data_IF_492221002594
#
_entry.id   IF_492221002594
#
_cell.length_a   1.000
_cell.length_b   1.000
_cell.length_c   1.000
_cell.angle_alpha   90.00
_cell.angle_beta   90.00
_cell.angle_gamma   90.00
#
_symmetry.space_group_name_H-M   'P 1'
#
loop_
_entity.id
_entity.type
_entity.pdbx_description
1 polymer ?
#
# COMPACT_ATOMS: atom_id res chain seq x y z
N UNK A 1 2.05 71.36 -15.18
CA UNK A 1 1.13 69.86 -15.03
C UNK A 1 2.13 68.80 -15.79
N UNK A 2 2.94 67.71 -15.01
CA UNK A 2 3.84 66.92 -15.84
C UNK A 2 2.70 66.07 -16.52
N UNK A 3 2.97 66.13 -17.78
CA UNK A 3 2.17 64.95 -18.54
C UNK A 3 2.68 63.59 -18.50
N UNK A 4 1.22 62.61 -18.01
CA UNK A 4 1.68 61.08 -17.64
C UNK A 4 1.94 60.44 -19.03
N UNK A 5 3.10 59.78 -18.95
CA UNK A 5 3.25 59.07 -20.86
C UNK A 5 2.10 58.37 -20.68
N UNK A 6 1.51 57.37 -19.87
CA UNK A 6 0.74 56.44 -19.76
C UNK A 6 -0.92 56.20 -19.17
N UNK A 7 -1.91 55.25 -19.56
CA UNK A 7 -3.17 55.68 -18.97
C UNK A 7 -2.96 54.44 -17.89
N UNK A 8 -3.03 54.90 -17.05
CA UNK A 8 -3.21 54.06 -15.67
C UNK A 8 -4.49 53.10 -15.31
N UNK A 9 -5.01 52.12 -15.45
CA UNK A 9 -6.14 51.12 -14.86
C UNK A 9 -6.40 49.75 -14.79
N UNK A 10 -7.24 49.03 -14.90
CA UNK A 10 -7.33 47.11 -15.05
C UNK A 10 -5.92 47.10 -15.48
N UNK A 11 -6.12 46.24 -15.14
CA UNK A 11 -4.67 45.13 -15.75
C UNK A 11 -3.32 46.15 -16.15
N UNK A 12 -3.39 47.97 -15.74
CA UNK A 12 -2.31 48.23 -16.15
C UNK A 12 -1.83 49.07 -15.12
N UNK A 13 -0.76 48.87 -13.99
CA UNK A 13 -0.17 48.75 -13.13
C UNK A 13 0.56 50.47 -13.55
N UNK A 14 1.04 51.04 -12.65
CA UNK A 14 1.87 52.24 -12.70
C UNK A 14 3.07 51.77 -13.11
N UNK A 15 3.85 52.70 -13.79
CA UNK A 15 5.21 51.82 -14.33
C UNK A 15 6.19 51.86 -13.32
N UNK A 16 6.36 53.17 -12.36
CA UNK A 16 6.95 53.02 -11.23
C UNK A 16 6.68 51.70 -10.17
N UNK A 17 5.76 51.11 -10.02
CA UNK A 17 5.48 49.93 -9.19
C UNK A 17 5.84 48.74 -9.73
N UNK A 18 5.94 48.45 -11.01
CA UNK A 18 6.02 47.14 -11.64
C UNK A 18 7.19 46.94 -11.36
N UNK A 19 7.08 45.53 -10.82
CA UNK A 19 8.72 44.89 -10.53
C UNK A 19 9.60 44.67 -11.89
N UNK A 20 10.77 44.87 -12.08
CA UNK A 20 11.88 44.66 -13.06
C UNK A 20 11.95 43.22 -13.33
N UNK A 21 11.67 43.31 -15.03
CA UNK A 21 11.77 42.07 -15.23
C UNK A 21 13.11 40.89 -15.02
N UNK A 22 12.65 39.79 -14.02
CA UNK A 22 13.80 39.04 -13.48
C UNK A 22 14.12 39.13 -12.32
N UNK A 23 13.43 40.64 -11.53
CA UNK A 23 13.25 40.64 -10.30
C UNK A 23 12.34 40.13 -9.09
N UNK A 24 12.28 39.19 -8.46
CA UNK A 24 10.69 38.36 -7.83
C UNK A 24 10.68 40.10 -6.51
N UNK A 25 9.09 40.59 -6.82
CA UNK A 25 8.76 40.90 -5.56
C UNK A 25 9.37 40.30 -4.21
N UNK A 26 9.57 39.14 -3.59
CA UNK A 26 9.83 38.12 -2.59
C UNK A 26 10.88 37.86 -2.94
N UNK A 27 12.59 38.36 -2.89
CA UNK A 27 13.68 38.04 -3.20
C UNK A 27 14.03 37.01 -2.46
N UNK A 28 13.57 36.72 -0.96
CA UNK A 28 14.08 35.66 0.21
C UNK A 28 12.98 34.65 -0.06
N UNK A 29 11.71 34.70 -0.76
CA UNK A 29 11.03 33.60 -1.09
C UNK A 29 10.13 33.24 -0.28
N UNK A 30 9.21 32.08 0.29
CA UNK A 30 8.48 31.68 1.45
C UNK A 30 9.29 31.17 2.02
N UNK A 31 9.30 31.06 3.92
CA UNK A 31 9.87 30.71 4.92
C UNK A 31 9.89 29.10 4.56
N UNK A 32 11.08 28.59 4.44
CA UNK A 32 11.87 27.37 4.52
C UNK A 32 10.79 26.41 5.99
N UNK A 33 10.08 25.30 5.62
CA UNK A 33 9.06 24.94 6.47
C UNK A 33 7.89 25.40 6.71
N UNK A 34 7.62 26.19 5.76
CA UNK A 34 5.85 26.66 5.66
C UNK A 34 5.46 25.90 4.94
N UNK A 35 4.26 24.60 5.41
CA UNK A 35 3.63 23.96 4.85
C UNK A 35 2.38 24.84 4.46
N UNK A 36 1.43 24.10 3.45
CA UNK A 36 0.19 24.64 3.02
C UNK A 36 -0.56 24.13 4.01
N UNK A 37 -1.22 25.72 4.29
CA UNK A 37 -2.10 25.79 5.31
C UNK A 37 -3.47 24.30 4.80
N UNK A 38 -3.40 22.91 5.19
CA UNK A 38 -4.48 22.26 5.04
C UNK A 38 -6.23 22.99 4.43
N UNK A 39 -6.27 22.15 3.50
CA UNK A 39 -7.73 22.78 3.15
C UNK A 39 -8.55 23.14 4.39
N UNK A 40 -9.40 24.48 4.55
CA UNK A 40 -10.13 24.66 5.67
C UNK A 40 -11.27 23.18 5.50
N UNK A 41 -11.52 22.31 6.46
CA UNK A 41 -12.26 21.37 6.92
C UNK A 41 -13.67 22.02 6.63
N UNK A 42 -14.74 20.79 5.46
CA UNK A 42 -15.78 21.48 5.65
C UNK A 42 -16.87 21.56 6.35
N UNK A 43 -16.92 21.06 7.85
CA UNK A 43 -17.72 21.29 8.46
C UNK A 43 -16.99 21.35 9.75
N UNK A 44 -17.79 21.58 10.89
CA UNK A 44 -17.10 21.79 12.51
C UNK A 44 -16.76 20.21 13.06
N UNK A 45 -17.70 19.17 12.32
CA UNK A 45 -17.15 17.91 13.12
C UNK A 45 -15.64 17.56 12.43
N UNK A 46 -15.50 17.93 10.94
CA UNK A 46 -14.20 17.32 10.42
C UNK A 46 -12.98 18.62 11.02
N UNK A 47 -13.77 20.00 11.71
CA UNK A 47 -12.63 21.02 12.55
C UNK A 47 -12.08 19.98 13.97
N UNK A 48 -12.99 19.78 14.45
CA UNK A 48 -12.43 19.22 15.78
C UNK A 48 -11.72 17.80 14.77
N UNK A 49 -12.06 17.39 14.39
CA UNK A 49 -11.17 15.86 14.14
C UNK A 49 -10.04 16.21 14.02
N UNK A 50 -9.77 16.73 12.97
CA UNK A 50 -8.36 17.64 12.37
C UNK A 50 -7.63 17.43 13.53
N UNK A 51 -7.87 18.62 14.57
CA UNK A 51 -7.52 19.23 15.42
C UNK A 51 -6.87 18.00 16.83
N UNK A 52 -7.86 17.61 16.99
CA UNK A 52 -7.65 15.96 17.67
C UNK A 52 -6.58 15.14 17.07
N UNK A 53 -6.58 14.94 16.01
CA UNK A 53 -6.19 13.76 14.94
C UNK A 53 -4.49 14.46 14.50
N UNK A 54 -4.22 15.98 14.56
CA UNK A 54 -2.77 16.74 15.19
C UNK A 54 -2.42 16.63 16.16
N UNK A 55 -3.10 16.71 17.08
CA UNK A 55 -2.38 16.45 18.15
C UNK A 55 -2.51 15.25 19.12
N UNK A 56 -2.68 14.37 18.42
CA UNK A 56 -3.00 12.67 18.98
C UNK A 56 -0.96 12.60 17.97
N UNK A 57 -0.94 12.87 16.89
CA UNK A 57 -0.03 12.13 15.93
C UNK A 57 1.21 13.18 16.63
N UNK A 58 1.34 14.48 17.08
CA UNK A 58 2.19 15.56 17.24
C UNK A 58 3.46 14.33 18.03
N UNK A 59 4.68 14.34 17.61
CA UNK A 59 5.69 14.12 18.76
C UNK A 59 5.79 15.03 19.74
N UNK A 60 6.12 14.09 21.06
CA UNK A 60 6.89 14.58 22.02
C UNK A 60 8.29 14.00 22.85
N UNK A 61 8.92 14.38 23.42
CA UNK A 61 10.02 13.86 24.24
C UNK A 61 9.73 13.23 25.34
N UNK A 62 9.99 12.01 25.67
CA UNK A 62 9.00 11.17 27.02
C UNK A 62 10.39 10.56 27.50
N UNK A 63 10.87 10.56 28.98
CA UNK A 63 11.63 9.54 29.80
C UNK A 63 11.07 8.66 29.88
N UNK A 64 11.58 7.41 29.38
CA UNK A 64 11.61 5.77 29.47
C UNK A 64 12.14 5.31 30.61
N UNK A 65 12.12 4.39 31.04
CA UNK A 65 13.07 3.30 32.10
C UNK A 65 14.01 3.58 31.47
N UNK A 66 14.70 3.24 29.75
CA UNK A 66 16.05 2.95 29.25
C UNK A 66 16.47 4.31 28.71
N UNK A 67 15.55 5.23 28.39
CA UNK A 67 16.40 6.26 27.80
C UNK A 67 15.07 7.33 27.67
N UNK A 68 15.74 8.63 26.93
CA UNK A 68 14.83 9.58 26.37
C UNK A 68 13.84 9.10 24.84
N UNK A 69 12.99 8.96 24.87
CA UNK A 69 12.41 8.50 23.45
C UNK A 69 11.43 9.73 22.86
N UNK A 70 11.31 9.80 21.37
CA UNK A 70 10.59 10.74 20.69
C UNK A 70 9.04 9.91 20.26
N UNK A 71 7.94 9.60 21.03
CA UNK A 71 7.10 9.47 20.25
C UNK A 71 5.22 10.06 20.13
N UNK A 72 4.48 9.50 19.41
CA UNK A 72 3.42 10.49 19.44
C UNK A 72 2.59 10.79 20.56
N UNK A 73 2.11 11.78 20.83
CA UNK A 73 1.11 12.14 22.28
C UNK A 73 0.25 11.00 22.46
N UNK A 74 -0.60 10.24 21.60
CA UNK A 74 -1.44 9.14 21.69
C UNK A 74 -0.94 8.25 22.17
N UNK A 75 0.46 7.83 21.90
CA UNK A 75 1.29 6.47 22.54
C UNK A 75 1.60 6.70 24.08
N UNK A 76 2.02 8.03 23.73
CA UNK A 76 2.62 8.64 25.70
C UNK A 76 1.20 8.57 26.94
N UNK A 77 0.38 8.96 25.69
CA UNK A 77 -1.21 8.92 27.06
C UNK A 77 -1.57 7.63 27.17
N UNK A 78 -1.79 6.20 25.95
CA UNK A 78 -1.80 5.21 26.20
C UNK A 78 -0.53 4.59 26.91
N UNK A 79 0.27 4.56 26.83
CA UNK A 79 1.83 3.86 27.89
C UNK A 79 1.85 4.03 28.88
N UNK A 80 1.74 5.53 29.60
CA UNK A 80 0.84 5.87 30.54
C UNK A 80 -0.14 5.85 31.77
N UNK A 81 -1.01 5.40 30.90
CA UNK A 81 -2.39 5.05 31.01
C UNK A 81 -2.30 3.11 31.15
N UNK A 82 -1.63 2.52 30.43
CA UNK A 82 -1.16 1.16 31.05
C UNK A 82 -0.52 0.94 31.82
N UNK A 83 0.63 1.52 32.12
CA UNK A 83 1.38 1.69 33.38
C UNK A 83 0.86 1.98 34.95
N UNK A 84 -0.36 3.27 34.85
CA UNK A 84 -0.95 3.54 35.94
C UNK A 84 -1.97 2.36 36.25
N UNK A 85 -2.52 1.57 35.23
CA UNK A 85 -3.87 0.40 35.20
C UNK A 85 -2.89 -0.71 35.77
N UNK A 86 -2.09 -0.58 35.56
CA UNK A 86 -1.00 -2.30 35.72
C UNK A 86 -0.74 -1.94 37.15
N UNK A 87 -0.23 -0.45 38.00
CA UNK A 87 -0.01 -0.29 39.26
C UNK A 87 -1.51 -0.36 40.43
N UNK A 88 -2.60 -0.63 39.64
CA UNK A 88 -3.60 -1.00 40.45
C UNK A 88 -4.35 1.01 40.83
N UNK A 89 -4.47 1.57 39.85
CA UNK A 89 -5.16 2.81 39.56
C UNK A 89 -6.52 2.07 38.71
N UNK A 90 -7.60 2.30 39.86
CA UNK A 90 -8.95 1.15 39.16
C UNK A 90 -9.43 2.86 38.14
N UNK A 91 -9.48 3.67 38.18
CA UNK A 91 -10.12 4.49 37.25
C UNK A 91 -8.94 4.30 35.43
N UNK A 92 -7.59 4.38 35.96
CA UNK A 92 -7.00 4.13 34.82
C UNK A 92 -6.99 2.48 34.33
N UNK A 93 -7.21 1.17 35.15
CA UNK A 93 -7.93 0.08 34.94
C UNK A 93 -9.11 -0.31 33.95
N UNK A 94 -10.23 0.96 34.59
CA UNK A 94 -11.22 0.66 34.22
C UNK A 94 -11.24 1.45 32.20
N UNK A 95 -10.44 2.67 32.07
CA UNK A 95 -10.82 2.93 30.90
C UNK A 95 -9.82 2.23 29.85
N UNK A 96 -8.51 1.74 30.48
CA UNK A 96 -7.59 1.09 29.52
C UNK A 96 -8.36 -0.48 28.98
N UNK A 97 -9.08 -1.11 30.11
CA UNK A 97 -10.13 -2.28 29.88
C UNK A 97 -11.07 -1.99 29.06
N UNK A 98 -11.81 -0.42 28.99
CA UNK A 98 -12.94 -0.52 28.16
C UNK A 98 -11.91 0.13 26.71
N UNK A 99 -11.11 0.47 26.40
CA UNK A 99 -10.08 0.27 25.27
C UNK A 99 -9.93 -0.94 24.97
N UNK A 100 -9.49 -1.35 25.06
CA UNK A 100 -9.13 -2.73 24.99
C UNK A 100 -10.30 -3.47 24.40
N UNK A 101 -11.35 -3.30 25.07
CA UNK A 101 -12.51 -4.49 24.70
C UNK A 101 -12.93 -3.96 23.39
N UNK A 102 -13.23 -2.40 23.41
CA UNK A 102 -13.46 -1.63 22.19
C UNK A 102 -12.67 -2.03 21.11
N UNK A 103 -11.62 -2.14 21.38
CA UNK A 103 -10.86 -2.49 20.25
C UNK A 103 -10.88 -3.88 20.02
N UNK A 104 -11.00 -4.73 20.59
CA UNK A 104 -11.37 -6.06 19.93
C UNK A 104 -12.26 -6.26 19.62
N UNK A 105 -13.77 -5.87 20.00
CA UNK A 105 -14.92 -5.46 19.41
C UNK A 105 -14.96 -5.26 17.92
N UNK A 106 -14.49 -3.82 17.72
CA UNK A 106 -14.05 -2.99 16.16
C UNK A 106 -13.55 -4.18 15.47
N UNK A 107 -12.16 -4.59 15.79
CA UNK A 107 -11.41 -5.76 15.08
C UNK A 107 -12.04 -6.86 14.50
N UNK A 108 -13.05 -7.50 15.33
CA UNK A 108 -14.13 -8.48 15.47
C UNK A 108 -14.69 -8.63 14.25
N UNK A 109 -15.79 -7.19 14.53
CA UNK A 109 -16.89 -6.66 13.81
C UNK A 109 -16.48 -6.74 12.65
N UNK A 110 -14.95 -5.71 12.23
CA UNK A 110 -14.11 -5.93 10.65
C UNK A 110 -14.05 -7.16 10.25
N UNK A 111 -13.39 -8.18 10.89
CA UNK A 111 -13.01 -9.57 10.35
C UNK A 111 -14.76 -9.95 10.24
N UNK A 112 -15.28 -10.02 10.63
CA UNK A 112 -16.58 -10.76 10.36
C UNK A 112 -17.34 -9.71 9.16
N UNK A 113 -17.48 -8.69 8.97
CA UNK A 113 -17.88 -7.63 7.53
C UNK A 113 -16.79 -8.26 6.08
N UNK A 114 -15.65 -8.46 6.86
CA UNK A 114 -14.40 -8.88 5.10
C UNK A 114 -15.08 -10.18 5.24
N UNK A 115 -14.92 -11.17 5.62
CA UNK A 115 -15.31 -12.64 5.98
C UNK A 115 -16.58 -12.54 5.30
N UNK A 116 -17.78 -11.85 5.91
CA UNK A 116 -19.01 -11.61 4.85
C UNK A 116 -19.45 -11.28 3.21
N UNK A 117 -18.23 -10.24 3.14
CA UNK A 117 -18.18 -9.94 2.01
C UNK A 117 -17.70 -10.66 1.00
N UNK A 118 -17.07 -11.28 1.19
CA UNK A 118 -15.69 -12.75 0.75
C UNK A 118 -16.45 -13.53 0.74
N UNK A 119 -17.08 -14.19 1.22
CA UNK A 119 -17.92 -15.03 1.32
C UNK A 119 -19.21 -14.91 -0.01
N UNK A 120 -19.95 -13.77 0.02
CA UNK A 120 -20.97 -13.67 -0.95
C UNK A 120 -20.46 -13.16 -2.12
N UNK A 121 -19.28 -12.69 -2.17
CA UNK A 121 -18.98 -12.43 -3.49
C UNK A 121 -18.35 -13.97 -4.05
N UNK A 122 -18.44 -15.18 -3.34
CA UNK A 122 -17.20 -15.58 -3.97
C UNK A 122 -18.85 -17.25 -4.34
N UNK A 123 -19.70 -16.90 -3.16
CA UNK A 123 -20.82 -17.93 -3.76
C UNK A 123 -21.79 -17.13 -4.94
N UNK A 124 -21.52 -15.65 -5.09
CA UNK A 124 -22.06 -15.62 -6.19
C UNK A 124 -21.53 -15.67 -7.67
N UNK A 125 -20.22 -15.66 -7.27
CA UNK A 125 -19.47 -15.94 -8.62
C UNK A 125 -19.63 -17.36 -9.00
N UNK A 126 -19.50 -18.15 -7.82
CA UNK A 126 -19.36 -19.46 -7.83
C UNK A 126 -20.65 -20.15 -8.62
N UNK A 127 -21.89 -19.42 -8.36
CA UNK A 127 -23.35 -19.71 -9.18
C UNK A 127 -23.36 -19.28 -10.34
N UNK A 128 -22.77 -17.88 -10.89
CA UNK A 128 -22.50 -17.36 -12.35
C UNK A 128 -21.63 -17.97 -13.14
N UNK A 129 -20.22 -18.86 -12.67
CA UNK A 129 -19.35 -19.46 -13.43
C UNK A 129 -20.00 -21.23 -13.96
N UNK A 130 -20.86 -21.56 -12.60
CA UNK A 130 -21.43 -23.14 -12.87
C UNK A 130 -22.69 -22.61 -14.10
N UNK A 131 -23.44 -21.64 -14.00
CA UNK A 131 -24.15 -21.37 -15.16
C UNK A 131 -23.95 -21.13 -16.45
N UNK A 132 -22.72 -20.50 -16.42
CA UNK A 132 -22.08 -20.05 -17.67
C UNK A 132 -21.70 -21.70 -18.21
N UNK A 133 -21.05 -22.44 -17.25
CA UNK A 133 -20.44 -23.78 -17.38
C UNK A 133 -21.70 -24.77 -18.30
N UNK A 134 -22.83 -24.60 -17.81
CA UNK A 134 -24.14 -25.36 -18.08
C UNK A 134 -24.33 -24.90 -19.55
N UNK A 135 -24.68 -23.56 -19.82
CA UNK A 135 -25.02 -22.43 -21.01
C UNK A 135 -23.72 -22.86 -22.12
N UNK A 136 -22.73 -23.30 -22.14
CA UNK A 136 -21.54 -23.52 -22.80
C UNK A 136 -20.85 -21.88 -23.24
N UNK A 137 -21.36 -20.83 -22.17
CA UNK A 137 -20.86 -19.52 -22.63
C UNK A 137 -19.04 -19.47 -22.17
N UNK A 138 -18.42 -19.06 -23.00
CA UNK A 138 -16.82 -19.20 -22.78
C UNK A 138 -16.44 -17.73 -23.53
N UNK A 139 -17.51 -17.29 -23.78
CA UNK A 139 -17.13 -15.87 -24.73
C UNK A 139 -16.76 -14.34 -23.93
N UNK A 140 -17.23 -14.88 -22.25
CA UNK A 140 -17.19 -13.72 -21.37
C UNK A 140 -15.58 -13.61 -20.52
N UNK A 141 -15.04 -12.42 -19.97
CA UNK A 141 -14.22 -12.93 -19.36
C UNK A 141 -14.36 -13.50 -17.75
N UNK A 142 -13.20 -13.81 -17.19
CA UNK A 142 -13.06 -14.14 -15.99
C UNK A 142 -13.32 -13.37 -14.91
N UNK A 143 -13.77 -13.54 -13.77
CA UNK A 143 -13.72 -12.02 -12.52
C UNK A 143 -12.51 -11.84 -12.52
N UNK A 144 -12.08 -10.85 -11.75
CA UNK A 144 -10.98 -10.36 -11.07
C UNK A 144 -11.66 -9.81 -9.83
N UNK A 145 -10.91 -10.08 -8.75
CA UNK A 145 -10.62 -12.10 -8.50
C UNK A 145 -11.51 -12.96 -8.77
N UNK A 146 -11.11 -13.69 -9.21
CA UNK A 146 -11.40 -15.64 -9.52
C UNK A 146 -12.32 -16.10 -8.03
N UNK A 147 -13.22 -16.35 -8.11
CA UNK A 147 -13.58 -17.18 -7.10
C UNK A 147 -12.63 -17.98 -6.25
N UNK A 148 -11.77 -19.19 -7.47
CA UNK A 148 -10.31 -20.22 -6.46
C UNK A 148 -9.57 -19.39 -5.80
N UNK A 149 -9.25 -18.26 -6.11
CA UNK A 149 -8.07 -17.42 -5.70
C UNK A 149 -8.47 -17.01 -4.35
N UNK A 150 -9.43 -16.95 -3.89
CA UNK A 150 -10.32 -16.61 -2.67
C UNK A 150 -10.59 -17.42 -1.63
N UNK A 151 -9.54 -17.79 -0.20
CA UNK A 151 -9.46 -19.15 0.65
C UNK A 151 -10.09 -18.76 1.56
N UNK A 152 -11.02 -19.06 2.55
CA UNK A 152 -11.55 -19.02 3.36
C UNK A 152 -11.37 -19.66 4.88
N UNK A 153 -10.68 -19.82 5.94
CA UNK A 153 -10.57 -20.52 7.02
C UNK A 153 -11.50 -19.94 7.72
N UNK A 154 -12.70 -20.95 7.92
CA UNK A 154 -14.22 -20.37 8.53
C UNK A 154 -14.05 -20.50 9.72
N UNK A 155 -12.55 -21.65 10.50
CA UNK A 155 -11.93 -22.11 11.58
C UNK A 155 -11.67 -20.38 12.35
N UNK A 156 -10.45 -19.81 11.80
CA UNK A 156 -9.48 -18.70 11.67
C UNK A 156 -10.42 -17.80 12.09
N UNK A 157 -11.58 -17.83 11.04
CA UNK A 157 -12.32 -15.97 10.24
C UNK A 157 -11.05 -15.07 9.48
N UNK A 158 -10.48 -16.40 9.18
CA UNK A 158 -9.39 -15.25 7.91
C UNK A 158 -9.86 -15.39 6.40
N UNK A 159 -9.24 -14.63 5.43
CA UNK A 159 -9.19 -14.81 4.35
C UNK A 159 -8.00 -14.45 3.58
N UNK A 160 -7.38 -15.45 2.88
CA UNK A 160 -6.58 -15.24 2.15
C UNK A 160 -6.56 -15.18 0.47
N UNK A 161 -5.84 -14.43 -0.26
CA UNK A 161 -6.27 -14.18 -1.84
C UNK A 161 -4.80 -14.68 -2.51
N UNK A 162 -5.16 -15.88 -3.29
CA UNK A 162 -4.11 -16.44 -3.84
C UNK A 162 -3.94 -15.96 -5.50
N UNK A 163 -3.73 -14.82 -5.73
CA UNK A 163 -4.01 -13.92 -7.35
C UNK A 163 -4.23 -13.03 -7.12
N UNK A 164 -4.72 -12.67 -8.64
CA UNK A 164 -4.82 -11.10 -9.08
C UNK A 164 -5.85 -10.71 -8.21
N UNK A 165 -6.09 -8.98 -7.60
CA UNK A 165 -7.41 -8.67 -7.06
C UNK A 165 -7.77 -7.48 -7.95
N UNK A 166 -6.83 -6.92 -9.26
CA UNK A 166 -6.82 -5.82 -9.94
C UNK A 166 -6.75 -6.44 -11.49
N UNK A 167 -7.51 -5.97 -12.94
CA UNK A 167 -6.74 -6.20 -14.27
C UNK A 167 -5.46 -5.98 -14.43
N UNK A 168 -5.27 -5.13 -13.68
CA UNK A 168 -3.59 -4.18 -14.16
C UNK A 168 -2.82 -5.77 -13.00
N UNK A 169 -2.88 -6.12 -12.27
CA UNK A 169 -2.56 -7.48 -11.16
C UNK A 169 -2.28 -8.28 -12.20
N UNK A 170 -3.87 -9.11 -12.65
CA UNK A 170 -3.82 -10.10 -13.39
C UNK A 170 -2.95 -9.64 -14.74
N UNK A 171 -2.72 -9.04 -15.75
CA UNK A 171 -1.95 -8.24 -16.87
C UNK A 171 -0.58 -8.76 -16.90
N UNK A 172 -0.01 -7.98 -15.41
CA UNK A 172 1.21 -8.51 -14.77
C UNK A 172 1.50 -9.88 -14.54
N UNK A 173 0.71 -10.60 -13.52
CA UNK A 173 0.56 -12.00 -13.43
C UNK A 173 0.91 -12.97 -14.74
N UNK A 174 0.24 -12.44 -16.39
CA UNK A 174 -0.08 -13.27 -17.17
C UNK A 174 1.38 -13.16 -17.82
N UNK A 175 2.03 -11.75 -17.44
CA UNK A 175 3.45 -11.04 -18.23
C UNK A 175 4.56 -12.39 -17.22
N UNK A 176 4.55 -12.30 -15.91
CA UNK A 176 5.28 -13.34 -14.91
C UNK A 176 5.56 -14.35 -16.04
N UNK A 177 3.96 -15.19 -15.44
CA UNK A 177 4.13 -16.66 -16.73
C UNK A 177 4.77 -16.97 -17.58
N UNK A 178 4.46 -16.23 -18.28
CA UNK A 178 4.91 -16.12 -19.71
C UNK A 178 6.52 -15.65 -19.86
N UNK A 179 7.19 -14.87 -19.01
CA UNK A 179 8.54 -14.87 -18.63
C UNK A 179 8.76 -16.16 -17.91
N UNK A 180 8.34 -16.59 -17.01
CA UNK A 180 8.82 -17.91 -16.40
C UNK A 180 8.75 -19.32 -17.26
N UNK A 181 7.86 -18.94 -18.08
CA UNK A 181 7.80 -20.18 -19.34
C UNK A 181 8.76 -20.23 -20.06
N UNK A 182 9.39 -18.98 -20.74
CA UNK A 182 10.63 -19.04 -21.80
C UNK A 182 11.99 -19.24 -20.84
N UNK A 183 12.15 -19.19 -19.32
CA UNK A 183 13.12 -19.19 -18.72
C UNK A 183 13.25 -20.60 -18.55
N UNK A 184 12.10 -21.26 -18.28
CA UNK A 184 11.53 -22.83 -17.96
C UNK A 184 12.30 -23.43 -19.34
N UNK A 185 11.83 -22.91 -20.78
CA UNK A 185 12.43 -23.29 -21.98
C UNK A 185 13.81 -23.59 -22.26
N UNK A 186 14.34 -22.29 -21.88
CA UNK A 186 15.49 -21.96 -21.86
C UNK A 186 16.46 -23.13 -21.22
N UNK A 187 16.08 -23.25 -20.18
CA UNK A 187 17.22 -24.09 -19.07
C UNK A 187 17.16 -25.38 -19.96
N UNK A 188 15.88 -25.70 -20.28
CA UNK A 188 16.06 -26.98 -21.00
C UNK A 188 16.58 -27.64 -22.16
N UNK A 189 16.72 -26.44 -22.97
CA UNK A 189 17.43 -26.26 -24.23
C UNK A 189 19.27 -26.35 -23.70
N UNK A 190 19.60 -25.80 -23.22
CA UNK A 190 21.04 -25.70 -21.83
C UNK A 190 21.52 -26.90 -21.45
N UNK A 191 20.26 -27.81 -20.48
CA UNK A 191 20.58 -28.58 -20.53
C UNK A 191 20.64 -29.70 -21.08
N UNK A 192 20.19 -30.07 -22.48
CA UNK A 192 20.37 -30.53 -23.73
C UNK A 192 21.05 -30.42 -24.01
N UNK A 193 22.27 -29.34 -23.87
CA UNK A 193 23.24 -28.99 -24.97
C UNK A 193 24.25 -29.44 -24.02
N UNK A 194 24.50 -28.98 -22.49
CA UNK A 194 25.23 -29.94 -21.44
C UNK A 194 25.52 -31.54 -21.71
N UNK A 195 24.47 -32.12 -22.44
CA UNK A 195 24.26 -33.50 -22.53
C UNK A 195 25.50 -33.36 -23.59
N UNK A 196 25.75 -32.88 -24.07
CA UNK A 196 26.21 -33.51 -25.78
C UNK A 196 28.03 -32.96 -25.02
N UNK A 197 27.76 -32.32 -24.40
CA UNK A 197 29.53 -31.98 -24.50
C UNK A 197 30.23 -32.88 -22.83
N UNK A 198 31.25 -33.33 -23.41
CA UNK A 198 32.44 -34.17 -22.18
C UNK A 198 32.89 -33.60 -21.23
N UNK A 199 32.71 -33.60 -19.85
CA UNK A 199 33.63 -32.78 -18.79
C UNK A 199 34.46 -31.46 -19.04
N UNK A 200 36.12 -31.77 -19.61
CA UNK A 200 36.72 -31.34 -20.17
C UNK A 200 36.60 -29.88 -21.78
N UNK A 201 35.86 -30.48 -21.83
CA UNK A 201 35.48 -29.01 -23.01
C UNK A 201 35.08 -27.78 -22.90
N UNK A 202 35.79 -27.07 -22.83
CA UNK A 202 35.88 -25.07 -22.82
C UNK A 202 34.41 -24.82 -22.60
N UNK A 203 33.55 -25.25 -23.91
CA UNK A 203 32.10 -24.76 -23.64
C UNK A 203 31.32 -24.96 -22.44
N UNK A 204 31.30 -26.16 -22.12
CA UNK A 204 30.57 -26.61 -21.07
C UNK A 204 30.56 -25.47 -19.81
N UNK A 205 31.92 -25.10 -19.47
CA UNK A 205 31.63 -23.94 -18.28
C UNK A 205 30.80 -22.70 -18.75
N UNK A 206 30.58 -22.43 -19.91
CA UNK A 206 29.55 -21.52 -20.57
C UNK A 206 28.00 -21.33 -20.50
N UNK A 207 27.90 -22.90 -21.17
CA UNK A 207 26.41 -23.40 -20.43
C UNK A 207 26.20 -23.48 -19.21
N UNK A 208 26.89 -23.77 -18.58
CA UNK A 208 27.07 -24.02 -17.05
C UNK A 208 26.64 -22.54 -16.37
N UNK A 209 27.06 -21.90 -16.98
CA UNK A 209 26.88 -20.18 -16.02
C UNK A 209 25.98 -19.59 -16.54
N UNK A 210 25.79 -20.01 -18.11
CA UNK A 210 23.97 -19.42 -18.51
C UNK A 210 23.10 -19.99 -18.01
N UNK A 211 22.88 -21.23 -17.53
CA UNK A 211 22.16 -22.20 -17.19
C UNK A 211 21.70 -21.64 -15.44
N UNK A 212 22.79 -21.51 -14.90
CA UNK A 212 23.26 -20.43 -13.29
C UNK A 212 22.52 -19.37 -13.25
N UNK A 213 22.84 -18.49 -14.32
CA UNK A 213 21.93 -17.03 -15.06
C UNK A 213 20.00 -17.25 -15.33
N UNK A 214 19.97 -18.68 -16.12
CA UNK A 214 18.20 -18.41 -16.45
C UNK A 214 17.34 -18.66 -14.99
N UNK A 215 18.11 -20.11 -14.35
CA UNK A 215 17.92 -20.26 -12.98
C UNK A 215 17.58 -19.35 -12.16
N UNK A 216 18.67 -18.58 -11.51
CA UNK A 216 18.52 -17.07 -11.04
C UNK A 216 17.36 -16.41 -11.90
N UNK A 217 16.90 -15.75 -13.02
CA UNK A 217 15.67 -15.40 -13.69
C UNK A 217 14.72 -16.56 -13.37
N UNK A 218 14.37 -17.48 -13.14
CA UNK A 218 13.15 -18.32 -13.12
C UNK A 218 12.91 -18.17 -11.66
N UNK A 219 13.82 -18.01 -10.83
CA UNK A 219 13.55 -18.09 -9.41
C UNK A 219 13.00 -16.44 -9.12
N UNK A 220 13.94 -15.70 -9.53
CA UNK A 220 13.21 -14.38 -9.70
C UNK A 220 11.58 -14.18 -10.02
N UNK A 221 10.98 -15.19 -11.00
CA UNK A 221 9.85 -14.93 -11.63
C UNK A 221 9.01 -15.76 -10.49
N UNK A 222 9.36 -16.89 -9.61
CA UNK A 222 8.84 -17.90 -9.21
C UNK A 222 8.44 -16.80 -7.36
N UNK A 223 9.60 -16.10 -6.95
CA UNK A 223 9.54 -15.19 -5.86
C UNK A 223 8.51 -13.98 -6.16
N UNK A 224 8.22 -13.32 -7.36
CA UNK A 224 7.17 -13.06 -7.87
C UNK A 224 6.01 -13.16 -7.73
N UNK A 225 5.35 -14.19 -8.40
CA UNK A 225 4.25 -15.12 -8.41
C UNK A 225 3.80 -15.39 -7.08
N UNK A 226 4.88 -16.16 -6.39
CA UNK A 226 4.38 -16.30 -4.80
C UNK A 226 4.31 -14.53 -3.88
N UNK A 227 4.50 -13.58 -4.12
CA UNK A 227 4.16 -12.13 -3.80
C UNK A 227 2.78 -12.10 -3.82
N UNK A 228 1.69 -12.76 -4.76
CA UNK A 228 0.48 -12.26 -4.44
C UNK A 228 -0.71 -12.88 -3.80
N UNK A 229 0.13 -14.22 -2.85
CA UNK A 229 -0.69 -14.81 -2.06
C UNK A 229 -0.50 -13.94 -0.83
N UNK A 230 -1.65 -12.99 -0.54
CA UNK A 230 -1.72 -12.36 0.89
C UNK A 230 -2.80 -12.48 1.44
N UNK A 231 -2.75 -12.30 2.92
CA UNK A 231 -3.68 -12.20 3.93
C UNK A 231 -4.67 -10.82 3.75
N UNK A 232 -6.16 -11.08 3.98
CA UNK A 232 -6.64 -9.72 3.79
C UNK A 232 -7.34 -9.29 4.89
#
# INVERSE_FOLDING_TARGET
MTKRDYEIGYGKPPAHSRFKKGQSGNPKGRPKGSRNKPSQPATTEDMLQSIILDEAYRTINVKDGTGEITIPVAKAVIRSLAVNAARGNVRSQKIFTDMVANTERQMRLKREELLATFIEYKTNWEAELFRRQQASITTLPDPVPHPDHIIIDMTRGTVWIDGPMTETEKNNLEYIHKCRAAHQEEILHFQSDLAKYEKDDGRRAFIENELAFETRLLDICDRAIASYRREM
#
